data_IF_965060587297
#
_entry.id   IF_965060587297
#
_cell.length_a   1.000
_cell.length_b   1.000
_cell.length_c   1.000
_cell.angle_alpha   90.00
_cell.angle_beta   90.00
_cell.angle_gamma   90.00
#
_symmetry.space_group_name_H-M   'P 1'
#
loop_
_entity.id
_entity.type
_entity.pdbx_description
1 polymer ?
#
# COMPACT_ATOMS: atom_id res chain seq x y z
N UNK A 1 4.75 -11.74 -0.82
CA UNK A 1 3.30 -13.14 -1.32
C UNK A 1 2.67 -13.24 0.43
N UNK A 2 3.25 -13.69 0.79
CA UNK A 2 2.74 -14.52 2.42
C UNK A 2 1.32 -13.46 2.98
N UNK A 3 2.00 -12.08 3.33
CA UNK A 3 1.04 -11.63 3.67
C UNK A 3 -0.18 -10.52 2.86
N UNK A 4 0.45 -10.78 1.65
CA UNK A 4 -0.93 -9.93 0.36
C UNK A 4 -1.86 -11.45 0.43
N UNK A 5 -1.30 -12.97 0.12
CA UNK A 5 -2.77 -14.24 0.35
C UNK A 5 -3.08 -13.70 1.69
N UNK A 6 -2.91 -13.49 2.78
CA UNK A 6 -3.43 -13.43 4.24
C UNK A 6 -4.87 -12.44 4.14
N UNK A 7 -4.11 -11.29 4.00
CA UNK A 7 -4.68 -9.90 3.52
C UNK A 7 -6.40 -10.50 2.95
N UNK A 8 -6.34 -11.11 1.53
CA UNK A 8 -7.11 -11.58 0.75
C UNK A 8 -8.04 -12.32 1.12
N UNK A 9 -7.87 -13.17 1.38
CA UNK A 9 -8.32 -14.98 2.24
C UNK A 9 -8.49 -14.85 3.60
N UNK A 10 -7.62 -13.96 4.22
CA UNK A 10 -7.41 -14.54 5.77
C UNK A 10 -6.83 -16.15 6.09
N UNK A 11 -6.33 -16.34 4.68
CA UNK A 11 -5.16 -18.12 5.58
C UNK A 11 -4.24 -17.08 5.50
N UNK A 12 -3.46 -18.33 6.66
CA UNK A 12 -2.37 -18.46 6.53
C UNK A 12 -1.48 -19.41 5.87
N UNK A 13 0.31 -18.63 5.09
CA UNK A 13 0.51 -19.79 4.46
C UNK A 13 2.30 -20.28 4.45
N UNK A 14 2.03 -20.01 5.66
CA UNK A 14 3.60 -20.63 6.40
C UNK A 14 4.80 -21.58 6.16
N UNK A 15 3.68 -22.64 5.62
CA UNK A 15 4.41 -23.86 4.75
C UNK A 15 4.65 -23.90 3.50
N UNK A 16 4.25 -22.96 2.81
CA UNK A 16 4.32 -23.29 1.31
C UNK A 16 5.46 -22.53 0.27
N UNK A 17 5.99 -23.47 -0.08
CA UNK A 17 7.65 -22.99 -1.13
C UNK A 17 6.98 -21.15 -1.79
N UNK A 18 8.07 -20.97 -2.33
CA UNK A 18 8.00 -19.84 -3.02
C UNK A 18 7.51 -19.66 -4.41
N UNK A 19 7.30 -20.75 -4.85
CA UNK A 19 5.90 -21.40 -6.36
C UNK A 19 4.42 -21.45 -5.53
N UNK A 20 4.85 -22.35 -4.84
CA UNK A 20 3.01 -22.47 -4.11
C UNK A 20 2.45 -20.88 -3.85
N UNK A 21 3.33 -19.98 -3.23
CA UNK A 21 3.11 -18.70 -2.74
C UNK A 21 2.31 -17.41 -4.17
N UNK A 22 3.76 -18.09 -5.06
CA UNK A 22 3.12 -17.23 -6.46
C UNK A 22 2.16 -17.69 -7.36
N UNK A 23 2.01 -19.41 -7.19
CA UNK A 23 0.91 -19.83 -8.05
C UNK A 23 -1.18 -19.61 -6.97
N UNK A 24 -0.81 -19.64 -6.02
CA UNK A 24 -2.01 -19.46 -5.03
C UNK A 24 -1.77 -17.95 -5.04
N UNK A 25 -1.16 -17.09 -5.17
CA UNK A 25 -1.57 -15.57 -4.93
C UNK A 25 -2.17 -15.32 -6.92
N UNK A 26 -1.59 -15.83 -7.57
CA UNK A 26 -2.09 -15.52 -9.08
C UNK A 26 -2.89 -16.08 -9.08
N UNK A 27 -3.64 -16.94 -8.61
CA UNK A 27 -5.05 -17.75 -8.68
C UNK A 27 -6.07 -16.24 -7.79
N UNK A 28 -5.64 -15.92 -6.79
CA UNK A 28 -6.63 -15.05 -6.11
C UNK A 28 -6.65 -14.00 -7.04
N UNK A 29 -5.45 -13.33 -7.55
CA UNK A 29 -6.00 -12.49 -8.13
C UNK A 29 -6.29 -11.98 -9.95
N UNK A 30 -6.15 -13.27 -10.44
CA UNK A 30 -6.28 -13.52 -11.61
C UNK A 30 -7.99 -13.26 -12.06
N UNK A 31 -8.34 -11.97 -13.33
CA UNK A 31 -9.17 -12.02 -13.38
C UNK A 31 -10.09 -11.14 -12.83
N UNK A 32 -9.61 -10.75 -11.38
CA UNK A 32 -10.56 -10.31 -10.58
C UNK A 32 -9.80 -8.36 -10.34
N UNK A 33 -11.06 -8.06 -10.05
CA UNK A 33 -10.75 -6.06 -9.74
C UNK A 33 -10.75 -6.25 -8.76
N UNK A 34 -8.86 -5.18 -8.17
CA UNK A 34 -8.32 -4.67 -6.96
C UNK A 34 -7.75 -3.80 -6.88
N UNK A 35 -8.00 -3.26 -5.50
CA UNK A 35 -6.57 -2.19 -4.97
C UNK A 35 -6.16 -2.69 -3.66
N UNK A 36 -5.04 -2.74 -4.35
CA UNK A 36 -3.57 -3.54 -3.93
C UNK A 36 -2.56 -2.36 -3.14
N UNK A 37 -2.71 -2.32 -1.87
CA UNK A 37 -2.02 -1.27 -1.26
C UNK A 37 -0.81 -2.29 -0.45
N UNK A 38 0.81 -1.79 -1.25
CA UNK A 38 1.73 -1.82 -0.43
C UNK A 38 2.43 -1.20 0.49
N UNK A 39 2.06 -1.17 1.41
CA UNK A 39 2.71 -0.11 2.40
C UNK A 39 4.11 -0.90 2.82
N UNK A 40 4.92 0.53 3.07
CA UNK A 40 6.46 0.60 3.42
C UNK A 40 7.36 -0.83 2.79
N UNK A 41 7.50 -0.31 1.55
CA UNK A 41 8.39 -1.20 0.85
C UNK A 41 9.88 -0.84 0.88
N UNK A 42 10.54 -1.64 1.05
CA UNK A 42 12.36 -1.38 1.27
C UNK A 42 12.97 -2.53 -0.11
N UNK A 43 12.22 -3.36 -0.11
CA UNK A 43 13.40 -4.11 -1.13
C UNK A 43 13.90 -3.42 -2.49
N UNK A 44 14.71 -3.39 -3.06
CA UNK A 44 15.42 -2.34 -4.09
C UNK A 44 16.24 -3.21 -4.94
N UNK A 45 15.90 -4.96 -5.16
CA UNK A 45 16.23 -6.05 -5.77
C UNK A 45 15.40 -5.98 -6.84
N UNK A 46 15.82 -5.43 -7.87
CA UNK A 46 14.73 -5.63 -9.32
C UNK A 46 14.43 -6.28 -9.94
N UNK A 47 15.16 -7.82 -9.26
CA UNK A 47 14.76 -9.07 -10.18
C UNK A 47 14.02 -9.94 -9.34
N UNK A 48 13.44 -9.39 -7.86
CA UNK A 48 12.89 -10.30 -6.89
C UNK A 48 11.23 -9.49 -7.81
N UNK A 49 11.47 -8.22 -8.11
CA UNK A 49 9.89 -7.04 -8.54
C UNK A 49 9.76 -7.76 -10.04
N UNK A 50 10.69 -8.03 -10.84
CA UNK A 50 10.38 -8.65 -12.22
C UNK A 50 9.99 -9.84 -12.13
N UNK A 51 9.89 -10.94 -11.19
CA UNK A 51 9.15 -12.01 -11.10
C UNK A 51 7.95 -12.34 -10.94
N UNK A 52 7.83 -10.83 -9.60
CA UNK A 52 6.20 -10.96 -9.03
C UNK A 52 5.38 -9.91 -9.81
N UNK A 53 6.06 -8.62 -10.84
CA UNK A 53 5.07 -8.09 -11.65
C UNK A 53 3.79 -8.61 -12.60
N UNK A 54 4.15 -9.70 -13.26
CA UNK A 54 3.88 -10.72 -13.82
C UNK A 54 2.17 -11.23 -13.19
N UNK A 55 2.62 -11.58 -12.17
CA UNK A 55 1.37 -12.43 -11.18
C UNK A 55 0.73 -11.04 -10.79
N UNK A 56 1.28 -9.71 -10.42
CA UNK A 56 0.41 -8.48 -9.85
C UNK A 56 -0.29 -8.01 -11.56
N UNK A 57 0.23 -8.58 -12.53
CA UNK A 57 -0.48 -7.57 -13.66
C UNK A 57 -1.82 -8.36 -14.44
N UNK A 58 -2.21 -9.71 -13.61
CA UNK A 58 -3.45 -10.31 -13.73
C UNK A 58 -4.63 -10.11 -13.32
N UNK A 59 -4.76 -8.81 -12.57
CA UNK A 59 -5.93 -8.72 -12.50
C UNK A 59 -6.76 -7.94 -13.51
N UNK A 60 -8.51 -7.91 -13.20
CA UNK A 60 -9.43 -7.11 -14.50
C UNK A 60 -9.54 -5.44 -14.43
N UNK A 61 -9.35 -5.59 -15.85
CA UNK A 61 -9.67 -3.98 -15.91
C UNK A 61 -9.91 -2.59 -14.36
N UNK A 62 -9.36 -2.10 -14.85
CA UNK A 62 -9.09 -0.88 -13.29
C UNK A 62 -8.74 -1.59 -11.84
N UNK A 63 -7.85 -2.85 -12.06
CA UNK A 63 -7.37 -2.71 -11.26
C UNK A 63 -6.30 -1.91 -10.69
N UNK A 64 -5.63 -1.54 -9.64
CA UNK A 64 -4.81 -0.57 -9.26
C UNK A 64 -3.89 -1.30 -8.14
N UNK A 65 -2.53 -0.91 -8.12
CA UNK A 65 -1.29 -0.79 -7.10
C UNK A 65 -0.80 -0.27 -6.50
N UNK A 66 -0.99 0.35 -5.39
CA UNK A 66 -0.57 1.62 -4.74
C UNK A 66 0.84 0.93 -3.33
N UNK A 67 2.09 1.41 -3.95
CA UNK A 67 3.11 1.12 -3.29
C UNK A 67 3.40 2.54 -2.75
N UNK A 68 3.22 2.30 -1.06
CA UNK A 68 4.25 3.59 -0.35
C UNK A 68 5.50 3.02 -0.09
N UNK A 69 6.52 4.17 -0.06
CA UNK A 69 7.96 3.46 0.01
C UNK A 69 8.72 4.98 0.64
N UNK A 70 9.88 4.83 1.57
CA UNK A 70 10.91 5.98 1.34
C UNK A 70 12.13 5.84 0.44
N UNK A 71 11.93 5.11 -0.17
CA UNK A 71 13.25 4.85 -1.09
C UNK A 71 12.84 5.53 -2.47
N UNK A 72 13.07 6.27 -2.90
CA UNK A 72 13.26 7.03 -4.44
C UNK A 72 13.53 5.69 -5.53
N UNK A 73 14.58 4.70 -4.97
CA UNK A 73 15.14 3.84 -5.93
C UNK A 73 14.17 2.55 -6.29
N UNK A 74 13.19 1.87 -4.87
CA UNK A 74 11.87 1.08 -5.39
C UNK A 74 10.92 1.72 -5.74
N UNK A 75 10.52 3.17 -5.79
CA UNK A 75 9.82 3.73 -6.22
C UNK A 75 9.72 3.80 -8.17
N UNK A 76 11.43 3.75 -8.45
CA UNK A 76 12.07 3.70 -9.86
C UNK A 76 11.83 2.13 -10.51
N UNK A 77 12.11 1.65 -9.23
CA UNK A 77 11.63 0.18 -9.60
C UNK A 77 10.15 -0.44 -9.77
N UNK A 78 9.49 -0.18 -9.11
CA UNK A 78 7.69 -0.60 -9.33
C UNK A 78 7.36 0.18 -9.98
N UNK A 79 7.60 1.76 -10.07
CA UNK A 79 6.56 2.92 -10.71
C UNK A 79 6.48 2.27 -12.22
N UNK A 80 5.33 2.24 -12.95
CA UNK A 80 4.26 2.06 -13.66
C UNK A 80 3.68 3.45 -14.36
N UNK A 81 3.42 4.36 -13.08
CA UNK A 81 3.32 5.67 -13.33
C UNK A 81 4.50 6.22 -12.83
N UNK A 82 4.75 7.80 -13.14
CA UNK A 82 5.51 8.65 -12.31
C UNK A 82 5.24 8.34 -10.74
N UNK A 83 6.29 8.42 -9.65
CA UNK A 83 6.08 8.48 -8.11
C UNK A 83 5.56 9.81 -8.04
N UNK A 84 4.47 9.93 -6.87
CA UNK A 84 3.57 10.81 -5.88
C UNK A 84 4.97 11.20 -4.90
N UNK A 85 5.87 12.07 -4.44
CA UNK A 85 6.60 12.53 -3.58
C UNK A 85 5.74 13.30 -2.86
N UNK A 86 5.36 12.90 -2.09
CA UNK A 86 4.88 13.69 -1.12
C UNK A 86 5.51 14.89 -0.41
N UNK A 87 4.95 16.13 -0.38
CA UNK A 87 5.79 17.56 0.00
C UNK A 87 5.50 17.75 1.31
N UNK A 88 6.35 18.43 2.21
CA UNK A 88 5.76 18.77 3.50
C UNK A 88 4.84 19.57 3.55
N UNK A 89 3.91 19.56 4.53
CA UNK A 89 2.71 20.59 4.61
C UNK A 89 3.08 22.09 4.66
N UNK A 90 2.53 22.82 4.22
CA UNK A 90 2.88 24.36 4.87
C UNK A 90 2.19 24.83 6.31
N UNK A 91 2.55 26.01 6.43
CA UNK A 91 2.73 26.03 8.26
C UNK A 91 1.62 26.33 8.70
N UNK A 92 0.25 26.94 7.99
CA UNK A 92 -1.12 27.00 8.53
C UNK A 92 -1.61 25.25 8.58
N UNK A 93 -1.52 24.30 7.67
CA UNK A 93 -1.62 22.98 7.82
C UNK A 93 -1.37 22.17 8.91
N UNK A 94 0.56 22.39 9.34
CA UNK A 94 1.30 21.86 9.84
C UNK A 94 0.57 22.37 11.37
N UNK A 95 0.24 23.56 11.63
CA UNK A 95 -0.50 24.05 13.16
C UNK A 95 -2.10 24.10 13.27
N UNK A 96 -2.95 23.75 12.06
CA UNK A 96 -4.12 22.64 11.50
C UNK A 96 -3.78 21.38 12.32
N UNK A 97 -3.24 20.62 11.71
CA UNK A 97 -2.91 19.52 12.48
C UNK A 97 -2.46 19.23 13.71
N UNK A 98 -1.31 20.36 13.70
CA UNK A 98 -1.44 19.90 15.52
C UNK A 98 -2.56 20.23 16.61
N UNK A 99 -3.33 21.20 16.39
CA UNK A 99 -4.40 22.15 16.80
C UNK A 99 -4.91 20.82 17.11
N UNK A 100 -5.57 19.77 15.70
CA UNK A 100 -6.28 18.61 16.16
C UNK A 100 -5.80 17.54 16.39
N UNK A 101 -4.34 17.53 16.55
CA UNK A 101 -4.03 16.31 17.77
C UNK A 101 -3.74 16.53 19.26
N UNK A 102 -3.32 17.83 19.31
CA UNK A 102 -3.14 18.28 21.05
C UNK A 102 -4.48 18.74 21.30
N UNK A 103 -5.39 18.78 20.62
CA UNK A 103 -6.52 19.47 21.61
C UNK A 103 -7.89 18.62 21.03
N UNK A 104 -8.01 17.79 20.76
CA UNK A 104 -9.04 16.45 20.17
C UNK A 104 -9.93 16.44 21.06
N UNK A 105 -10.20 16.67 22.24
CA UNK A 105 -10.80 16.88 23.66
C UNK A 105 -12.26 18.22 23.57
N UNK A 106 -11.27 19.32 23.51
CA UNK A 106 -11.73 20.56 23.61
C UNK A 106 -12.85 20.86 22.53
N UNK A 107 -13.27 20.53 21.41
CA UNK A 107 -14.32 20.73 20.61
C UNK A 107 -15.36 20.44 21.08
N UNK A 108 -15.80 19.35 21.77
CA UNK A 108 -16.68 18.50 22.09
C UNK A 108 -17.82 19.27 23.14
N UNK A 109 -16.89 20.32 23.69
CA UNK A 109 -17.32 20.97 25.18
C UNK A 109 -18.38 22.67 24.67
N UNK A 110 -17.28 23.11 23.41
CA UNK A 110 -17.86 23.88 22.47
C UNK A 110 -19.00 24.25 22.41
N UNK A 111 -19.66 22.94 21.58
CA UNK A 111 -21.20 22.34 21.41
C UNK A 111 -22.52 22.56 22.33
N UNK A 112 -22.15 22.64 23.94
CA UNK A 112 -22.94 22.70 24.64
C UNK A 112 -23.29 24.14 25.34
N UNK A 113 -22.85 25.43 24.58
CA UNK A 113 -22.84 26.62 25.11
C UNK A 113 -23.39 27.10 24.12
N UNK A 114 -24.22 26.90 23.30
CA UNK A 114 -25.55 27.82 22.38
C UNK A 114 -26.74 27.03 22.46
#
# INVERSE_FOLDING_TARGET
MQKMIKSATGERCNDLEEIELKAKLEAILNGRKYLLILDDVWNEDSQKWLLLKPILSKGALGSKIIVTTRSKRVAQIMGSAGAHELSLLDQKDCLSLFYKSAFKERQKEQLLEL
#
